data_IF_884550967297
#
_entry.id   IF_884550967297
#
_cell.length_a   1.000
_cell.length_b   1.000
_cell.length_c   1.000
_cell.angle_alpha   90.00
_cell.angle_beta   90.00
_cell.angle_gamma   90.00
#
_symmetry.space_group_name_H-M   'P 1'
#
loop_
_entity.id
_entity.type
_entity.pdbx_description
1 polymer ?
#
# COMPACT_ATOMS: atom_id res chain seq x y z
N UNK A 1 -16.79 -6.28 -11.38
CA UNK A 1 -16.09 -6.20 -9.86
C UNK A 1 -15.20 -4.59 -10.21
N UNK A 2 -15.34 -3.95 -9.25
CA UNK A 2 -14.81 -2.46 -8.53
C UNK A 2 -13.14 -3.12 -8.30
N UNK A 3 -12.90 -3.06 -9.45
CA UNK A 3 -11.27 -2.92 -9.69
C UNK A 3 -10.46 -1.84 -9.42
N UNK A 4 -9.63 -1.54 -8.45
CA UNK A 4 -9.11 -0.70 -7.95
C UNK A 4 -7.20 -0.86 -8.44
N UNK A 5 -6.71 0.24 -8.46
CA UNK A 5 -5.17 0.24 -7.68
C UNK A 5 -4.86 1.22 -6.41
N UNK A 6 -4.62 0.50 -5.68
CA UNK A 6 -4.09 1.09 -4.10
C UNK A 6 -2.48 1.34 -4.34
N UNK A 7 -2.34 2.40 -4.03
CA UNK A 7 -0.97 3.01 -3.96
C UNK A 7 -0.51 3.49 -2.43
N UNK A 8 0.89 2.62 -2.55
CA UNK A 8 1.79 3.60 -1.02
C UNK A 8 3.01 4.07 -0.86
N UNK A 9 3.54 5.26 -0.77
CA UNK A 9 4.30 6.11 -0.47
C UNK A 9 5.41 5.39 0.47
N UNK A 10 6.38 6.45 0.63
CA UNK A 10 7.48 5.98 1.61
C UNK A 10 7.25 6.64 2.73
N UNK A 11 6.74 7.85 2.47
CA UNK A 11 6.46 8.85 3.68
C UNK A 11 5.13 7.91 4.12
N UNK A 12 4.42 6.90 3.86
CA UNK A 12 3.35 6.50 4.72
C UNK A 12 1.72 6.84 4.10
N UNK A 13 1.92 7.60 2.41
CA UNK A 13 0.90 8.24 1.47
C UNK A 13 0.00 6.87 1.45
N UNK A 14 -1.14 6.80 1.69
CA UNK A 14 -1.79 5.88 0.44
C UNK A 14 -2.98 6.20 -0.39
N UNK A 15 -3.58 5.47 -1.58
CA UNK A 15 -4.28 6.16 -1.88
C UNK A 15 -5.14 5.34 -2.83
N UNK A 16 -6.29 4.84 -3.08
CA UNK A 16 -7.43 3.53 -3.88
C UNK A 16 -7.33 4.89 -4.82
N UNK A 17 -7.63 3.87 -5.46
CA UNK A 17 -8.24 5.19 -7.09
C UNK A 17 -8.75 3.80 -8.07
N UNK A 18 -9.97 4.19 -8.80
CA UNK A 18 -10.92 3.39 -9.23
C UNK A 18 -10.36 2.74 -11.13
N UNK A 19 -9.80 1.88 -11.26
CA UNK A 19 -9.18 1.24 -12.24
C UNK A 19 -9.75 1.65 -13.84
N UNK A 20 -10.92 2.19 -13.95
CA UNK A 20 -11.45 2.93 -15.28
C UNK A 20 -11.16 4.48 -15.16
N UNK A 21 -10.32 5.21 -14.25
CA UNK A 21 -9.83 6.30 -14.54
C UNK A 21 -8.48 6.40 -14.97
N UNK A 22 -7.83 5.30 -15.64
CA UNK A 22 -6.86 4.88 -16.66
C UNK A 22 -7.05 4.29 -17.49
N UNK A 23 -8.66 4.51 -18.25
CA UNK A 23 -8.80 3.57 -19.29
C UNK A 23 -8.56 4.13 -20.75
N UNK A 24 -7.89 5.40 -20.50
CA UNK A 24 -7.10 6.15 -21.56
C UNK A 24 -5.86 6.82 -21.57
N UNK A 25 -5.01 6.01 -21.85
CA UNK A 25 -3.61 5.91 -21.23
C UNK A 25 -2.66 6.61 -22.59
N UNK A 26 -2.52 7.99 -22.70
CA UNK A 26 -1.58 8.15 -24.00
C UNK A 26 -0.37 7.61 -23.88
N UNK A 27 0.65 7.54 -24.95
CA UNK A 27 1.97 7.64 -25.05
C UNK A 27 3.05 8.33 -24.24
N UNK A 28 2.77 9.53 -23.99
CA UNK A 28 3.24 10.40 -23.07
C UNK A 28 2.96 10.07 -21.45
N UNK A 29 2.23 8.77 -21.28
CA UNK A 29 2.02 8.39 -20.16
C UNK A 29 1.01 8.94 -19.52
N UNK A 30 0.36 9.51 -18.01
CA UNK A 30 -0.55 9.60 -17.07
C UNK A 30 0.12 10.25 -15.52
N UNK A 31 -0.74 11.17 -15.04
CA UNK A 31 -0.60 11.24 -13.66
C UNK A 31 -1.68 10.33 -12.69
N UNK A 32 -1.02 9.64 -12.11
CA UNK A 32 -1.33 8.60 -11.25
C UNK A 32 -1.63 9.23 -9.59
N UNK A 33 -0.86 9.48 -9.36
CA UNK A 33 -0.68 10.49 -7.45
C UNK A 33 0.37 11.26 -7.71
N UNK A 34 0.07 12.24 -7.24
CA UNK A 34 0.42 13.77 -6.43
C UNK A 34 1.66 13.20 -5.76
N UNK A 35 2.79 13.53 -5.51
CA UNK A 35 3.96 13.45 -4.69
C UNK A 35 4.03 14.36 -3.55
N UNK A 36 4.58 14.49 -2.60
CA UNK A 36 5.09 15.42 -1.99
C UNK A 36 6.72 15.15 -2.70
N UNK A 37 7.13 16.65 -1.76
CA UNK A 37 8.78 16.66 -2.05
C UNK A 37 9.30 15.68 -1.41
N UNK A 38 10.71 14.97 -2.30
CA UNK A 38 11.14 13.80 -1.45
C UNK A 38 10.54 12.64 -1.04
N UNK A 39 9.35 12.41 -1.45
CA UNK A 39 8.01 10.96 -1.20
C UNK A 39 8.11 10.76 -2.49
N UNK A 40 7.96 9.21 -2.57
CA UNK A 40 8.53 8.15 -3.55
C UNK A 40 7.28 6.75 -3.46
N UNK A 41 6.29 6.62 -4.86
CA UNK A 41 5.89 5.52 -4.56
C UNK A 41 6.45 3.76 -4.96
N UNK A 42 5.93 3.33 -3.83
CA UNK A 42 7.18 2.46 -3.16
C UNK A 42 6.01 1.11 -3.36
N UNK A 43 4.72 0.60 -3.69
CA UNK A 43 3.90 -0.10 -3.83
C UNK A 43 3.19 0.12 -4.79
N UNK A 44 2.01 -0.68 -5.67
CA UNK A 44 1.13 -0.77 -6.74
C UNK A 44 0.56 -1.62 -6.51
N UNK A 45 -0.57 -2.19 -6.39
CA UNK A 45 -0.96 -3.31 -5.90
C UNK A 45 -2.78 -3.04 -6.12
N UNK A 46 -2.80 -3.92 -7.31
CA UNK A 46 -4.80 -4.39 -7.62
C UNK A 46 -5.66 -4.56 -6.51
N UNK A 47 -6.77 -3.71 -6.44
CA UNK A 47 -7.66 -4.24 -5.29
C UNK A 47 -9.02 -4.32 -5.87
N UNK A 48 -10.04 -5.69 -4.91
CA UNK A 48 -11.57 -5.54 -5.38
C UNK A 48 -12.54 -5.08 -4.55
N UNK A 49 -12.16 -4.28 -3.31
CA UNK A 49 -12.87 -3.51 -2.39
C UNK A 49 -13.16 -4.38 -0.77
N UNK A 50 -12.63 -5.46 -0.86
CA UNK A 50 -12.74 -6.40 0.47
C UNK A 50 -11.68 -7.22 0.65
N UNK A 51 -10.47 -6.21 0.30
CA UNK A 51 -8.82 -7.01 0.94
C UNK A 51 -8.39 -5.96 1.95
N UNK A 52 -7.22 -6.78 2.93
CA UNK A 52 -6.55 -5.87 3.69
C UNK A 52 -5.62 -5.56 2.97
N UNK A 53 -4.88 -3.89 3.23
CA UNK A 53 -3.58 -3.79 3.37
C UNK A 53 -2.79 -4.14 4.46
N UNK A 54 -1.34 -4.68 4.09
CA UNK A 54 -0.50 -4.49 5.39
C UNK A 54 0.58 -3.62 4.57
N UNK A 55 0.89 -2.52 5.39
CA UNK A 55 2.42 -1.50 5.41
C UNK A 55 3.27 -2.18 6.17
N UNK A 56 4.63 -2.20 5.92
CA UNK A 56 5.99 -2.75 6.79
C UNK A 56 6.93 -1.35 6.70
N UNK A 57 7.49 -1.15 8.02
CA UNK A 57 8.31 0.13 7.77
C UNK A 57 9.66 -0.17 8.09
N UNK A 58 10.85 0.28 7.88
CA UNK A 58 12.52 0.61 7.75
C UNK A 58 12.49 -0.14 9.42
N UNK A 59 11.75 0.77 10.54
CA UNK A 59 12.31 0.52 11.87
C UNK A 59 11.23 -1.01 12.47
N UNK A 60 10.54 -1.72 11.88
CA UNK A 60 10.04 -3.48 11.76
C UNK A 60 9.15 -3.01 12.24
N UNK A 61 8.13 -1.82 12.27
CA UNK A 61 6.43 -1.38 12.43
C UNK A 61 5.38 -1.85 11.27
N UNK A 62 4.65 -2.74 11.71
CA UNK A 62 3.67 -2.81 11.07
C UNK A 62 2.16 -2.91 10.72
N UNK A 63 1.40 -1.60 10.08
CA UNK A 63 -0.16 -2.02 10.36
C UNK A 63 -0.90 -2.83 8.72
N UNK A 64 -2.15 -3.19 9.62
CA UNK A 64 -3.08 -3.62 8.76
C UNK A 64 -4.48 -2.94 8.89
N UNK A 65 -5.12 -2.64 7.94
CA UNK A 65 -6.28 -2.14 7.74
C UNK A 65 -7.18 -2.59 6.31
N UNK A 66 -8.49 -2.36 6.39
CA UNK A 66 -9.18 -2.37 5.03
C UNK A 66 -9.00 -1.90 3.94
N UNK A 67 -8.95 -2.20 2.81
CA UNK A 67 -8.69 -0.92 1.72
C UNK A 67 -9.56 -0.24 1.60
N UNK A 68 -10.99 -0.77 2.35
CA UNK A 68 -12.36 0.08 2.57
C UNK A 68 -12.09 1.00 3.02
N UNK A 69 -11.46 1.41 4.62
CA UNK A 69 -10.82 2.40 5.13
C UNK A 69 -10.50 3.87 4.70
N UNK A 70 -9.74 3.50 3.02
CA UNK A 70 -9.24 4.30 2.25
C UNK A 70 -10.22 5.03 1.19
N UNK A 71 -11.20 5.78 1.44
CA UNK A 71 -12.26 5.88 0.46
C UNK A 71 -11.62 6.26 -1.40
N UNK A 72 -12.74 5.84 -2.21
CA UNK A 72 -11.68 6.11 -3.52
C UNK A 72 -12.05 7.41 -3.75
N UNK A 73 -10.43 7.89 -4.56
CA UNK A 73 -10.28 8.99 -5.30
C UNK A 73 -9.92 8.98 -6.39
N UNK A 74 -9.83 10.08 -7.21
CA UNK A 74 -9.62 10.36 -8.24
C UNK A 74 -8.39 11.05 -8.79
N UNK A 75 -7.26 10.56 -10.17
CA UNK A 75 -6.22 10.88 -10.23
C UNK A 75 -5.74 12.15 -9.82
N UNK A 76 -6.03 13.04 -10.09
CA UNK A 76 -5.67 14.32 -9.25
C UNK A 76 -5.10 14.31 -7.65
N UNK A 77 -5.94 13.41 -7.31
CA UNK A 77 -5.55 13.73 -5.56
C UNK A 77 -4.49 13.31 -5.28
N UNK A 78 -3.90 13.63 -4.16
CA UNK A 78 -2.58 13.25 -3.09
C UNK A 78 -2.28 12.05 -2.52
N UNK A 79 -3.60 11.75 -1.86
CA UNK A 79 -4.11 10.43 -0.73
C UNK A 79 -4.61 11.03 0.45
N UNK A 80 -4.24 9.69 1.46
CA UNK A 80 -4.19 10.10 2.77
C UNK A 80 -3.56 9.13 3.44
N UNK A 81 -3.28 9.51 4.63
CA UNK A 81 -2.08 8.79 5.97
C UNK A 81 -2.58 7.44 6.19
N UNK A 82 -1.80 6.34 5.56
CA UNK A 82 -1.84 5.27 5.48
C UNK A 82 -1.27 4.49 7.02
N UNK A 83 0.03 5.12 7.13
CA UNK A 83 0.47 4.62 8.70
C UNK A 83 1.25 5.91 9.45
N UNK A 84 1.29 5.97 10.44
CA UNK A 84 1.88 7.23 11.23
C UNK A 84 3.37 6.84 11.49
N UNK A 85 4.22 7.61 10.62
CA UNK A 85 5.98 6.78 10.73
C UNK A 85 6.34 7.36 12.29
N UNK A 86 7.20 7.03 12.67
CA UNK A 86 8.57 7.83 13.27
C UNK A 86 9.07 8.74 12.77
N UNK A 87 9.93 9.59 13.61
CA UNK A 87 10.99 10.59 13.02
C UNK A 87 12.41 9.79 12.25
N UNK A 88 12.72 9.72 10.90
CA UNK A 88 13.59 8.98 10.45
C UNK A 88 13.28 7.16 10.18
N UNK A 89 11.69 7.04 10.30
CA UNK A 89 11.12 6.04 9.85
C UNK A 89 10.75 5.96 8.52
N UNK A 90 10.71 5.22 7.21
CA UNK A 90 10.30 4.96 6.35
C UNK A 90 9.17 3.87 5.87
N UNK A 91 7.99 4.04 4.81
CA UNK A 91 7.65 2.64 4.36
C UNK A 91 9.06 1.88 3.43
N UNK A 92 8.84 0.57 3.77
CA UNK A 92 9.96 -0.48 2.96
C UNK A 92 9.11 -1.29 2.18
N UNK A 93 7.88 -1.76 2.16
CA UNK A 93 7.15 -2.61 1.79
C UNK A 93 5.52 -2.19 2.02
N UNK A 94 4.83 -2.66 0.99
CA UNK A 94 3.23 -3.01 1.30
C UNK A 94 2.97 -4.27 0.69
N UNK A 95 1.64 -5.12 1.25
CA UNK A 95 1.00 -6.37 0.22
C UNK A 95 -0.58 -6.07 0.49
N UNK A 96 -1.01 -6.83 -0.10
CA UNK A 96 -2.73 -7.08 -0.16
C UNK A 96 -2.76 -8.55 0.65
N UNK A 97 -3.46 -8.70 1.77
CA UNK A 97 -4.07 -9.72 2.37
C UNK A 97 -5.54 -10.30 1.91
N UNK A 98 -5.98 -11.64 0.93
CA UNK A 98 -7.29 -12.03 0.39
C UNK A 98 -8.14 -12.24 1.49
N UNK A 99 -9.11 -12.09 1.96
CA UNK A 99 -10.20 -12.50 2.60
C UNK A 99 -10.36 -14.01 2.74
N UNK A 100 -10.45 -14.79 1.85
CA UNK A 100 -10.15 -16.39 1.11
C UNK A 100 -8.97 -16.64 1.35
N UNK A 101 -7.78 -16.21 1.85
CA UNK A 101 -6.19 -17.28 1.81
C UNK A 101 -6.34 -16.73 3.47
N UNK A 102 -7.06 -17.89 3.98
CA UNK A 102 -6.76 -18.24 5.72
C UNK A 102 -5.06 -18.64 5.85
N UNK A 103 -4.25 -19.36 5.25
CA UNK A 103 -3.22 -19.49 5.34
C UNK A 103 -2.19 -18.37 5.06
N UNK A 104 -2.37 -16.80 4.56
CA UNK A 104 -1.43 -16.31 4.82
C UNK A 104 -0.11 -15.28 5.08
N UNK A 105 1.22 -16.18 5.42
CA UNK A 105 2.31 -15.74 5.90
C UNK A 105 2.85 -14.28 5.43
N UNK A 106 3.23 -13.60 6.71
CA UNK A 106 4.16 -12.32 5.84
C UNK A 106 6.09 -12.79 6.54
N UNK A 107 6.64 -12.80 5.73
CA UNK A 107 7.63 -12.72 5.55
C UNK A 107 8.69 -11.70 5.63
N UNK A 108 9.63 -11.50 6.56
CA UNK A 108 10.45 -10.21 6.55
C UNK A 108 12.27 -10.58 6.78
N UNK A 109 12.63 -9.75 6.46
CA UNK A 109 14.39 -9.97 5.94
C UNK A 109 15.15 -8.22 6.59
N UNK A 110 15.84 -8.56 7.24
CA UNK A 110 16.10 -7.32 7.88
C UNK A 110 17.73 -7.22 6.79
N UNK A 111 18.82 -6.28 6.71
CA UNK A 111 20.04 -5.96 6.58
C UNK A 111 20.92 -7.12 6.91
N UNK A 112 20.82 -7.66 7.80
CA UNK A 112 21.82 -8.59 8.10
C UNK A 112 21.73 -9.79 7.93
N UNK A 113 20.59 -9.93 7.25
CA UNK A 113 20.20 -11.11 6.67
C UNK A 113 19.28 -12.17 7.66
N UNK A 114 18.86 -11.56 8.64
CA UNK A 114 18.00 -12.14 9.55
C UNK A 114 16.30 -12.83 9.32
N UNK A 115 15.84 -13.35 9.06
CA UNK A 115 14.50 -13.40 8.26
C UNK A 115 13.37 -14.06 9.50
N UNK A 116 12.16 -13.64 9.49
CA UNK A 116 11.17 -14.37 10.22
C UNK A 116 10.29 -14.31 8.97
N UNK A 117 9.52 -15.53 9.66
CA UNK A 117 8.12 -15.67 8.77
C UNK A 117 7.12 -15.65 9.88
N UNK A 118 6.01 -14.97 9.84
CA UNK A 118 4.19 -15.30 10.81
C UNK A 118 3.51 -14.92 9.91
N UNK A 119 2.11 -15.53 10.82
CA UNK A 119 1.20 -15.92 10.00
C UNK A 119 0.29 -13.98 10.03
N UNK A 120 -0.30 -13.81 9.03
CA UNK A 120 -0.93 -12.45 8.98
C UNK A 120 -1.70 -12.02 9.82
N UNK A 121 -2.42 -13.22 10.64
CA UNK A 121 -3.50 -12.52 11.64
C UNK A 121 -2.58 -12.48 12.78
N UNK A 122 -1.56 -12.21 12.94
CA UNK A 122 -0.54 -11.70 14.15
C UNK A 122 -0.19 -10.46 14.31
N UNK A 123 -0.91 -9.67 12.42
CA UNK A 123 -0.80 -7.96 12.24
C UNK A 123 -2.51 -8.11 12.45
N UNK A 124 -2.28 -7.69 13.50
CA UNK A 124 -4.38 -7.08 13.84
C UNK A 124 -4.36 -5.74 14.50
#
# INVERSE_FOLDING_TARGET
EDVNLFMVTEFGVVKRTAIEEYRNIRRSGLNAINLDEGDRLISVSVTTGDQDILIGTKSGIAIRFSESDVRLMKRAAHGVRGIKLNTGDVVVGAGVLNADESEAQVFTISEEGFGKRNDAEAYT
#
